data_IF_280540499825
#
_entry.id   IF_280540499825
#
_cell.length_a   1.000
_cell.length_b   1.000
_cell.length_c   1.000
_cell.angle_alpha   90.00
_cell.angle_beta   90.00
_cell.angle_gamma   90.00
#
_symmetry.space_group_name_H-M   'P 1'
#
loop_
_entity.id
_entity.type
_entity.pdbx_description
1 polymer ?
#
# COMPACT_ATOMS: atom_id res chain seq x y z
N UNK A 1 -3.97 -5.59 27.75
CA UNK A 1 -3.72 -5.76 26.38
C UNK A 1 -2.83 -7.16 26.51
N UNK A 2 -3.43 -8.34 25.56
CA UNK A 2 -3.02 -9.33 25.15
C UNK A 2 -1.39 -9.41 24.80
N UNK A 3 -0.33 -9.44 25.43
CA UNK A 3 1.16 -9.78 24.91
C UNK A 3 0.97 -11.04 23.95
N UNK A 4 0.28 -11.55 24.05
CA UNK A 4 0.39 -12.99 23.37
C UNK A 4 -0.01 -13.21 21.95
N UNK A 5 -0.63 -12.06 21.73
CA UNK A 5 -0.92 -11.53 19.89
C UNK A 5 -0.17 -11.40 18.85
N UNK A 6 -0.11 -11.78 18.08
CA UNK A 6 0.52 -11.06 17.02
C UNK A 6 -0.55 -11.15 15.54
N UNK A 7 -0.59 -10.24 14.82
CA UNK A 7 -1.35 -9.91 13.51
C UNK A 7 -0.09 -10.48 12.89
N UNK A 8 -0.55 -11.22 11.80
CA UNK A 8 -0.02 -10.93 10.08
C UNK A 8 -0.67 -10.52 9.31
N UNK A 9 0.33 -10.11 8.33
CA UNK A 9 -0.15 -9.52 7.01
C UNK A 9 0.46 -10.40 5.77
N UNK A 10 0.07 -10.70 5.05
CA UNK A 10 0.24 -11.59 3.12
C UNK A 10 -0.49 -10.89 2.50
N UNK A 11 0.84 -10.06 1.45
CA UNK A 11 0.08 -9.38 0.66
C UNK A 11 1.19 -9.93 -0.69
N UNK A 12 0.50 -9.83 -1.67
CA UNK A 12 0.32 -10.38 -3.19
C UNK A 12 0.65 -9.06 -4.08
N UNK A 13 1.68 -8.90 -4.92
CA UNK A 13 1.82 -8.16 -5.61
C UNK A 13 1.18 -8.06 -7.08
N UNK A 14 0.43 -7.15 -7.42
CA UNK A 14 -0.47 -7.15 -9.22
C UNK A 14 0.63 -7.15 -9.78
N UNK A 15 -0.04 -8.35 -10.86
CA UNK A 15 0.70 -8.76 -11.80
C UNK A 15 1.86 -9.20 -12.04
N UNK A 16 2.39 -9.63 -10.72
CA UNK A 16 3.90 -9.99 -10.97
C UNK A 16 4.10 -11.14 -11.90
N UNK A 17 3.10 -12.43 -11.76
CA UNK A 17 2.95 -13.44 -12.74
C UNK A 17 3.27 -13.20 -14.01
N UNK A 18 2.25 -12.21 -14.28
CA UNK A 18 2.51 -12.04 -15.97
C UNK A 18 4.04 -10.99 -16.43
N UNK A 19 4.00 -10.35 -15.39
CA UNK A 19 5.49 -9.02 -15.78
C UNK A 19 6.39 -10.45 -15.57
N UNK A 20 6.66 -11.51 -14.56
CA UNK A 20 7.63 -12.83 -14.84
C UNK A 20 7.83 -13.14 -16.20
N UNK A 21 6.44 -13.86 -16.57
CA UNK A 21 6.61 -14.11 -17.53
C UNK A 21 6.87 -13.33 -19.24
N UNK A 22 6.85 -12.12 -19.15
CA UNK A 22 7.03 -11.81 -20.08
C UNK A 22 8.42 -10.37 -19.81
N UNK A 23 8.62 -10.28 -18.96
CA UNK A 23 9.95 -9.40 -18.25
C UNK A 23 10.35 -10.12 -16.38
N UNK A 24 11.05 -11.18 -16.78
CA UNK A 24 11.52 -11.57 -15.72
C UNK A 24 12.71 -11.08 -15.09
N UNK A 25 13.75 -9.84 -15.71
CA UNK A 25 14.32 -9.07 -14.76
C UNK A 25 13.71 -7.80 -14.10
N UNK A 26 12.75 -7.26 -14.83
CA UNK A 26 11.76 -6.08 -14.16
C UNK A 26 10.86 -6.80 -12.97
N UNK A 27 10.21 -7.69 -12.89
CA UNK A 27 9.71 -8.43 -12.21
C UNK A 27 10.85 -8.83 -10.66
N UNK A 28 12.24 -9.34 -11.15
CA UNK A 28 13.07 -9.18 -10.23
C UNK A 28 13.39 -7.97 -9.67
N UNK A 29 13.72 -6.95 -10.10
CA UNK A 29 13.84 -5.78 -10.00
C UNK A 29 12.72 -5.01 -8.77
N UNK A 30 11.55 -5.34 -9.37
CA UNK A 30 10.38 -4.61 -8.73
C UNK A 30 10.31 -5.53 -7.67
N UNK A 31 10.82 -6.72 -7.19
CA UNK A 31 11.03 -7.49 -5.64
C UNK A 31 12.30 -6.70 -4.93
N UNK A 32 13.25 -6.44 -5.27
CA UNK A 32 14.34 -5.64 -4.76
C UNK A 32 14.25 -4.57 -4.61
N UNK A 33 13.67 -3.55 -5.14
CA UNK A 33 12.93 -2.51 -4.88
C UNK A 33 11.73 -2.27 -3.77
N UNK A 34 11.02 -3.44 -3.31
CA UNK A 34 10.35 -3.22 -2.07
C UNK A 34 11.13 -3.62 -1.01
N UNK A 35 12.06 -4.89 -1.13
CA UNK A 35 13.00 -5.36 -0.19
C UNK A 35 13.38 -3.85 0.68
N UNK A 36 14.17 -3.26 -0.63
CA UNK A 36 15.28 -2.05 -0.27
C UNK A 36 14.43 -0.99 0.21
N UNK A 37 13.36 -0.70 -0.05
CA UNK A 37 11.88 0.34 0.70
C UNK A 37 12.25 0.20 2.03
N UNK A 38 11.76 -1.35 2.22
CA UNK A 38 11.53 -2.10 3.78
C UNK A 38 13.10 -1.55 4.53
N UNK A 39 14.10 -2.08 4.58
CA UNK A 39 15.19 -1.52 4.27
C UNK A 39 15.58 -0.30 4.81
N UNK A 40 15.79 0.57 3.71
CA UNK A 40 15.60 1.76 3.79
C UNK A 40 14.79 2.76 5.14
N UNK A 41 13.24 2.40 5.27
CA UNK A 41 12.71 2.69 5.97
C UNK A 41 13.21 2.16 7.50
N UNK A 42 13.70 1.00 7.72
CA UNK A 42 14.31 0.45 9.04
C UNK A 42 15.46 1.05 9.15
N UNK A 43 15.98 1.76 8.46
CA UNK A 43 17.87 2.39 8.84
C UNK A 43 17.74 3.53 8.73
N UNK A 44 16.66 4.22 8.34
CA UNK A 44 16.17 5.82 8.77
C UNK A 44 15.75 5.91 10.38
N UNK A 45 14.68 5.32 10.47
CA UNK A 45 14.43 4.71 12.04
C UNK A 45 15.52 4.43 12.93
N UNK A 46 16.21 3.91 12.79
CA UNK A 46 17.28 3.38 13.40
C UNK A 46 18.19 4.57 13.63
N UNK A 47 18.40 5.58 12.20
CA UNK A 47 19.32 6.91 12.57
C UNK A 47 18.47 7.99 13.27
N UNK A 48 17.43 8.24 13.23
CA UNK A 48 16.75 9.24 13.74
C UNK A 48 16.28 8.51 14.96
N UNK A 49 16.40 7.63 15.79
CA UNK A 49 15.72 7.39 17.02
C UNK A 49 17.53 7.13 18.02
N UNK A 50 18.44 7.24 17.36
CA UNK A 50 20.06 7.64 17.62
C UNK A 50 20.19 8.83 17.58
N UNK A 51 19.52 9.50 16.93
CA UNK A 51 20.10 11.42 16.85
C UNK A 51 20.06 11.79 18.11
N UNK A 52 20.66 12.92 18.21
CA UNK A 52 20.67 13.67 19.53
C UNK A 52 19.65 14.29 19.25
N UNK A 53 19.16 15.27 18.28
CA UNK A 53 18.55 15.83 17.95
C UNK A 53 17.07 14.90 18.14
N UNK A 54 16.62 13.81 18.48
CA UNK A 54 15.43 13.22 18.59
C UNK A 54 14.87 13.36 20.05
N UNK A 55 15.94 13.24 20.52
CA UNK A 55 15.93 13.41 22.38
C UNK A 55 14.90 14.89 22.31
N UNK A 56 15.21 15.68 21.53
CA UNK A 56 14.68 17.02 21.77
C UNK A 56 13.33 17.82 21.46
N UNK A 57 13.19 16.31 20.22
CA UNK A 57 11.66 16.38 19.52
C UNK A 57 10.56 16.40 20.17
N UNK A 58 9.42 17.76 20.38
CA UNK A 58 8.28 17.57 20.95
C UNK A 58 7.42 15.92 20.90
N UNK A 59 6.95 15.82 21.68
CA UNK A 59 5.97 14.25 21.55
C UNK A 59 5.31 14.33 20.45
N UNK A 60 4.70 15.46 19.51
CA UNK A 60 4.16 15.25 18.68
C UNK A 60 5.16 15.41 17.02
N UNK A 61 5.81 15.45 17.23
CA UNK A 61 7.15 15.29 16.37
C UNK A 61 7.65 13.42 16.30
N UNK A 62 8.17 13.26 17.93
CA UNK A 62 8.03 12.04 17.77
C UNK A 62 7.08 11.15 17.56
N UNK A 63 5.92 11.12 17.83
CA UNK A 63 4.72 10.50 17.09
C UNK A 63 4.39 10.40 16.02
N UNK A 64 4.54 11.57 15.35
CA UNK A 64 5.12 11.49 13.79
C UNK A 64 5.88 11.03 12.80
N UNK A 65 6.88 11.00 13.31
CA UNK A 65 8.21 9.99 13.00
C UNK A 65 7.69 8.57 13.49
N UNK A 66 7.23 7.90 14.13
CA UNK A 66 7.27 6.63 14.77
C UNK A 66 5.88 5.91 13.48
N UNK A 67 4.74 7.12 13.29
CA UNK A 67 3.93 6.80 12.16
C UNK A 67 4.31 6.50 10.51
N UNK A 68 5.48 7.08 10.56
CA UNK A 68 6.41 7.32 8.82
C UNK A 68 7.43 5.79 8.97
N UNK A 69 7.30 5.36 9.95
CA UNK A 69 8.42 4.16 10.19
C UNK A 69 7.87 2.83 9.91
N UNK A 70 8.43 2.02 10.49
CA UNK A 70 7.84 0.37 10.60
C UNK A 70 8.27 -0.12 12.06
N UNK A 71 8.47 0.59 13.14
CA UNK A 71 8.16 0.26 14.79
C UNK A 71 7.84 -1.67 15.15
N UNK A 72 6.27 -1.42 14.22
CA UNK A 72 5.52 -2.12 15.09
C UNK A 72 5.94 -3.48 14.19
N UNK A 73 6.79 -3.82 13.18
CA UNK A 73 7.12 -5.28 12.73
C UNK A 73 8.11 -5.61 12.90
N UNK A 74 7.81 -7.25 13.54
CA UNK A 74 8.68 -7.76 14.37
C UNK A 74 9.67 -8.48 13.10
N UNK A 75 8.77 -9.09 12.17
CA UNK A 75 9.37 -9.96 11.25
C UNK A 75 8.51 -9.52 9.86
N UNK A 76 9.22 -9.33 8.55
CA UNK A 76 9.23 -9.01 7.56
C UNK A 76 10.32 -9.93 5.97
N UNK A 77 9.16 -10.99 5.57
CA UNK A 77 9.64 -12.01 4.88
C UNK A 77 8.80 -11.83 3.30
N UNK A 78 10.00 -12.09 2.27
CA UNK A 78 9.78 -11.69 0.80
C UNK A 78 9.94 -12.73 0.43
N UNK A 79 8.50 -13.43 -0.50
CA UNK A 79 8.88 -14.65 -1.17
C UNK A 79 8.19 -14.14 -2.60
N UNK A 80 8.65 -14.45 -3.26
CA UNK A 80 8.70 -14.10 -4.74
C UNK A 80 8.12 -12.91 -5.05
N UNK A 81 6.64 -12.82 -5.15
CA UNK A 81 5.61 -11.96 -5.54
C UNK A 81 4.80 -11.80 -4.15
N UNK A 82 5.61 -12.00 -2.69
CA UNK A 82 4.70 -11.77 -1.93
C UNK A 82 5.28 -11.44 -0.42
N UNK A 83 4.50 -10.54 0.36
CA UNK A 83 5.27 -9.90 1.64
C UNK A 83 4.09 -10.45 2.77
N UNK A 84 4.99 -10.84 3.48
CA UNK A 84 4.76 -11.72 4.92
C UNK A 84 5.03 -10.98 5.68
N UNK A 85 3.99 -10.32 6.62
CA UNK A 85 4.71 -9.36 7.99
C UNK A 85 4.30 -10.12 9.03
N UNK A 86 4.97 -10.38 9.85
CA UNK A 86 4.45 -10.28 11.77
C UNK A 86 4.35 -9.01 12.38
N UNK A 87 3.72 -8.74 13.18
CA UNK A 87 3.65 -7.35 14.12
C UNK A 87 2.83 -8.01 15.44
N UNK A 88 3.62 -7.20 16.40
CA UNK A 88 2.65 -7.58 17.99
C UNK A 88 2.12 -6.93 18.02
N UNK A 89 0.30 -6.99 18.00
CA UNK A 89 -0.92 -6.95 18.39
C UNK A 89 -1.44 -5.90 19.58
N UNK A 90 -0.33 -5.17 20.16
CA UNK A 90 -0.30 -4.08 21.34
C UNK A 90 -0.90 -2.94 20.89
N UNK A 91 -0.02 -2.42 19.66
CA UNK A 91 -0.41 -1.29 18.96
C UNK A 91 -0.98 -1.42 17.16
N UNK A 92 -2.25 -2.37 16.94
CA UNK A 92 -2.83 -2.71 15.98
C UNK A 92 -3.14 -1.25 14.92
N UNK A 93 -3.54 -0.74 15.52
CA UNK A 93 -3.98 1.14 14.65
C UNK A 93 -2.23 1.18 14.01
N UNK A 94 -1.69 1.54 15.23
CA UNK A 94 -0.12 2.13 14.46
C UNK A 94 0.56 1.28 13.46
N UNK A 95 0.33 -0.23 13.50
CA UNK A 95 0.41 -1.39 12.55
C UNK A 95 -0.30 -0.69 11.35
N UNK A 96 -1.21 -0.78 11.04
CA UNK A 96 -2.19 -0.79 10.25
C UNK A 96 -1.66 0.65 9.47
N UNK A 97 -1.50 1.88 10.62
CA UNK A 97 -1.21 2.87 9.67
C UNK A 97 0.51 2.83 8.93
N UNK A 98 1.52 1.87 9.66
CA UNK A 98 2.60 2.39 9.15
C UNK A 98 2.29 1.25 7.89
N UNK A 99 1.83 0.07 7.79
CA UNK A 99 1.41 -0.35 6.60
C UNK A 99 1.11 0.16 5.73
N UNK A 100 0.18 0.63 5.77
CA UNK A 100 -0.83 1.75 4.47
C UNK A 100 0.67 2.87 3.66
N UNK A 101 0.93 3.43 5.26
CA UNK A 101 2.06 4.38 4.68
C UNK A 101 3.22 3.66 3.85
N UNK A 102 3.68 2.28 3.72
CA UNK A 102 4.60 1.70 3.00
C UNK A 102 4.14 1.37 2.02
N UNK A 103 3.16 0.95 1.75
CA UNK A 103 2.21 0.66 0.58
C UNK A 103 1.80 2.00 -0.50
N UNK A 104 1.94 3.08 -0.10
CA UNK A 104 2.13 4.36 -0.60
C UNK A 104 3.34 4.22 -0.75
N UNK A 105 4.31 4.53 -0.10
CA UNK A 105 5.51 5.25 -0.60
C UNK A 105 6.44 3.85 -1.08
N UNK A 106 6.01 2.69 -1.64
CA UNK A 106 6.80 1.79 -2.65
C UNK A 106 5.73 2.40 -3.55
N UNK A 107 4.67 2.76 -3.82
CA UNK A 107 4.43 2.66 -5.27
C UNK A 107 4.49 4.75 -5.85
N UNK A 108 4.75 5.41 -4.66
CA UNK A 108 4.69 6.87 -4.83
C UNK A 108 5.79 7.19 -5.79
N UNK A 109 6.49 6.20 -5.87
CA UNK A 109 8.08 6.43 -7.00
C UNK A 109 7.70 6.46 -8.70
N UNK A 110 6.93 5.63 -8.24
CA UNK A 110 6.15 5.45 -10.39
C UNK A 110 5.33 6.02 -10.25
N UNK A 111 4.09 6.33 -9.59
CA UNK A 111 3.01 6.96 -9.34
C UNK A 111 3.12 8.82 -10.02
N UNK A 112 4.72 9.10 -9.58
CA UNK A 112 5.48 10.43 -10.04
C UNK A 112 4.83 10.42 -11.37
N UNK A 113 5.41 9.77 -12.27
CA UNK A 113 5.65 9.57 -13.37
C UNK A 113 4.63 9.44 -14.24
N UNK A 114 3.46 9.75 -13.70
CA UNK A 114 1.94 9.61 -14.18
C UNK A 114 1.47 10.51 -14.02
N UNK A 115 1.87 11.69 -13.26
CA UNK A 115 1.15 13.04 -13.29
C UNK A 115 1.58 14.07 -13.76
N UNK A 116 0.56 14.50 -14.23
CA UNK A 116 0.11 15.45 -15.96
C UNK A 116 0.84 14.79 -17.28
N UNK A 117 1.66 13.55 -17.18
CA UNK A 117 1.82 12.69 -18.45
C UNK A 117 0.74 11.46 -18.56
N UNK A 118 0.53 11.76 -20.16
CA UNK A 118 0.10 9.90 -20.55
C UNK A 118 1.67 9.43 -20.63
N UNK A 119 1.39 7.76 -21.11
CA UNK A 119 2.32 6.86 -20.49
C UNK A 119 3.45 7.05 -21.54
N UNK A 120 2.43 7.11 -23.22
CA UNK A 120 3.43 7.78 -24.32
C UNK A 120 4.73 8.59 -24.11
N UNK A 121 4.07 9.53 -23.32
CA UNK A 121 5.29 10.87 -22.55
C UNK A 121 6.19 10.42 -21.80
N UNK A 122 6.13 9.13 -21.20
CA UNK A 122 7.33 8.81 -20.43
C UNK A 122 8.25 8.02 -20.88
N UNK A 123 9.22 9.00 -21.45
CA UNK A 123 10.95 8.47 -22.24
C UNK A 123 11.78 8.45 -21.23
N UNK A 124 11.94 9.15 -20.25
CA UNK A 124 13.17 9.12 -19.06
C UNK A 124 12.78 8.27 -18.45
N UNK A 125 13.62 6.99 -18.24
CA UNK A 125 13.78 6.44 -17.51
C UNK A 125 14.81 6.32 -16.22
N UNK A 126 14.87 6.51 -14.93
CA UNK A 126 15.64 6.55 -13.88
C UNK A 126 17.30 6.10 -14.69
N UNK A 127 18.38 6.17 -14.78
CA UNK A 127 19.82 6.09 -15.12
C UNK A 127 19.92 4.74 -14.86
N UNK A 128 19.65 4.09 -13.36
CA UNK A 128 20.13 2.62 -13.05
C UNK A 128 19.16 1.88 -13.58
N UNK A 129 18.19 2.11 -14.17
CA UNK A 129 17.29 0.86 -14.86
C UNK A 129 17.53 0.74 -16.52
N UNK A 130 17.57 1.74 -17.12
CA UNK A 130 17.96 1.93 -18.17
C UNK A 130 18.93 0.64 -18.79
N UNK A 131 19.38 0.54 -17.64
CA UNK A 131 20.90 -1.16 -18.25
C UNK A 131 20.39 -2.45 -18.05
N UNK A 132 19.16 -2.45 -17.83
CA UNK A 132 17.92 -3.61 -18.01
C UNK A 132 16.94 -3.54 -19.18
N UNK A 133 17.17 -2.73 -19.79
CA UNK A 133 15.73 -2.79 -20.09
C UNK A 133 16.04 -2.25 -21.62
N UNK A 134 15.59 -3.25 -22.94
CA UNK A 134 15.81 -3.35 -24.15
C UNK A 134 15.08 -2.02 -25.29
N UNK A 135 16.23 -1.48 -25.58
CA UNK A 135 15.74 -0.11 -26.38
C UNK A 135 15.07 0.07 -27.43
N UNK A 136 14.16 -1.63 -27.65
CA UNK A 136 13.06 -1.26 -28.41
C UNK A 136 11.77 0.00 -28.18
N UNK A 137 11.77 0.93 -29.07
CA UNK A 137 10.96 1.97 -28.66
C UNK A 137 9.69 1.64 -28.81
N UNK A 138 9.19 0.71 -29.06
CA UNK A 138 7.74 0.05 -29.04
C UNK A 138 7.38 -0.53 -27.50
N UNK A 139 8.34 -0.72 -26.52
CA UNK A 139 7.78 -1.32 -25.59
C UNK A 139 7.86 -0.98 -24.15
N UNK A 140 6.78 -0.80 -23.43
CA UNK A 140 6.26 0.33 -22.00
C UNK A 140 7.68 0.18 -20.94
N UNK A 141 7.95 0.25 -20.81
CA UNK A 141 8.88 -0.36 -19.44
C UNK A 141 8.09 -0.52 -18.00
N UNK A 142 7.91 -1.90 -17.84
CA UNK A 142 6.97 -1.92 -16.70
C UNK A 142 7.66 -1.41 -15.21
N UNK A 143 9.05 -1.12 -15.16
CA UNK A 143 9.76 -0.85 -14.39
C UNK A 143 8.89 0.76 -13.87
N UNK A 144 8.44 1.19 -14.79
CA UNK A 144 7.96 2.56 -15.18
C UNK A 144 6.34 2.28 -13.79
N UNK A 145 5.80 1.80 -13.80
CA UNK A 145 4.45 1.33 -13.47
C UNK A 145 4.92 1.20 -11.55
N UNK A 146 3.83 1.49 -11.13
CA UNK A 146 3.27 1.53 -9.81
C UNK A 146 3.51 -0.30 -9.01
N UNK A 147 4.32 -0.25 -8.26
CA UNK A 147 4.17 -1.58 -7.70
C UNK A 147 3.07 -1.37 -6.25
N UNK A 148 1.69 -2.14 -6.66
CA UNK A 148 0.78 -2.09 -6.15
C UNK A 148 0.65 -3.52 -5.67
N UNK A 149 -0.05 -3.54 -3.83
CA UNK A 149 -0.23 -5.14 -3.30
C UNK A 149 -1.58 -4.80 -3.17
N UNK A 150 -2.23 -6.26 -3.08
CA UNK A 150 -3.38 -6.52 -2.42
C UNK A 150 -2.97 -7.27 -1.03
N UNK A 151 -4.27 -7.41 -0.48
CA UNK A 151 -3.39 -8.29 1.01
C UNK A 151 -4.60 -8.60 2.27
N UNK A 152 -4.19 -9.58 2.43
CA UNK A 152 -5.28 -9.89 3.84
C UNK A 152 -4.23 -9.55 4.71
N UNK A 153 -5.08 -9.17 6.09
CA UNK A 153 -4.70 -9.36 7.48
C UNK A 153 -5.52 -10.48 8.67
N UNK A 154 -4.80 -10.96 9.32
CA UNK A 154 -5.08 -11.95 10.69
C UNK A 154 -4.22 -11.52 11.59
N UNK A 155 -5.28 -12.23 12.70
CA UNK A 155 -4.84 -11.87 14.31
C UNK A 155 -4.85 -13.49 14.83
N UNK A 156 -3.61 -13.93 15.43
CA UNK A 156 -3.92 -15.19 16.30
C UNK A 156 -2.60 -15.38 17.44
N UNK A 157 -3.22 -16.15 18.47
CA UNK A 157 -2.11 -16.18 19.48
C UNK A 157 -0.30 -16.39 18.71
N UNK A 158 0.55 -15.90 19.12
CA UNK A 158 2.13 -16.45 18.71
C UNK A 158 1.99 -18.09 18.72
N UNK A 159 1.87 -18.20 19.81
CA UNK A 159 2.38 -20.09 19.97
C UNK A 159 0.68 -20.79 18.62
N UNK A 160 0.11 -19.95 17.71
CA UNK A 160 -0.40 -20.31 16.57
C UNK A 160 0.37 -20.00 15.53
N UNK A 161 1.74 -19.26 15.47
CA UNK A 161 2.79 -18.71 14.43
C UNK A 161 3.98 -19.15 14.78
N UNK A 162 4.72 -19.62 13.80
CA UNK A 162 5.81 -20.15 13.79
C UNK A 162 6.93 -19.47 12.64
N UNK A 163 7.60 -18.73 12.77
CA UNK A 163 8.89 -17.85 12.12
C UNK A 163 9.92 -19.03 12.11
N UNK A 164 10.09 -19.73 10.99
CA UNK A 164 11.06 -20.54 11.04
C UNK A 164 12.14 -20.51 10.04
N UNK A 165 13.51 -20.45 10.47
CA UNK A 165 14.83 -20.57 9.57
C UNK A 165 14.48 -21.51 7.83
N UNK A 166 14.76 -20.69 7.00
CA UNK A 166 14.88 -21.65 6.03
C UNK A 166 16.35 -21.89 5.67
N UNK A 167 16.20 -23.08 5.30
CA UNK A 167 18.06 -23.76 5.16
C UNK A 167 18.34 -23.98 3.98
N UNK A 168 19.46 -23.27 3.70
CA UNK A 168 20.30 -23.60 2.45
C UNK A 168 21.55 -24.70 2.69
N UNK A 169 21.13 -25.67 1.15
CA UNK A 169 21.91 -26.39 1.66
C UNK A 169 23.33 -26.01 0.61
N UNK A 170 24.44 -25.57 1.30
CA UNK A 170 25.74 -25.92 0.12
C UNK A 170 26.75 -26.32 0.60
N UNK A 171 27.46 -26.65 -0.67
CA UNK A 171 29.00 -27.50 -0.50
C UNK A 171 29.47 -27.84 0.98
N UNK A 172 29.67 -27.04 2.05
CA UNK A 172 30.18 -26.90 2.73
C UNK A 172 29.45 -26.87 4.17
N UNK A 173 28.33 -27.31 4.01
CA UNK A 173 26.71 -27.30 5.28
C UNK A 173 25.79 -26.67 4.66
N UNK A 174 24.95 -26.87 6.43
CA UNK A 174 23.69 -26.46 6.63
C UNK A 174 23.49 -25.20 6.99
N UNK A 175 23.58 -23.55 6.28
CA UNK A 175 23.26 -22.41 6.54
C UNK A 175 21.76 -22.22 6.54
N UNK A 176 21.41 -21.47 7.77
CA UNK A 176 20.26 -21.26 7.93
C UNK A 176 20.60 -19.64 6.93
N UNK A 177 19.32 -19.74 5.90
CA UNK A 177 19.11 -18.33 5.23
C UNK A 177 17.56 -17.88 5.18
N UNK A 178 16.86 -16.51 5.65
CA UNK A 178 15.53 -16.29 5.65
C UNK A 178 14.94 -16.87 6.58
N UNK A 179 13.91 -16.30 6.44
CA UNK A 179 12.82 -17.03 7.62
C UNK A 179 11.33 -17.28 6.48
N UNK A 180 10.62 -18.45 7.35
CA UNK A 180 9.17 -18.86 6.87
C UNK A 180 8.03 -18.36 7.92
N UNK A 181 7.19 -18.32 7.40
CA UNK A 181 5.95 -17.69 8.36
C UNK A 181 5.13 -18.77 8.15
N UNK A 182 5.13 -19.66 9.38
CA UNK A 182 3.63 -20.89 9.30
C UNK A 182 2.60 -20.81 10.44
N UNK A 183 1.58 -20.97 10.09
CA UNK A 183 0.12 -20.75 10.94
C UNK A 183 -1.39 -20.61 10.57
N UNK A 184 -2.19 -20.18 11.79
CA UNK A 184 -3.82 -20.61 11.14
C UNK A 184 -3.80 -18.71 10.85
N UNK A 185 -3.38 -17.84 11.72
CA UNK A 185 -3.43 -16.18 11.25
C UNK A 185 -2.80 -16.16 10.05
N UNK A 186 -1.72 -16.61 9.19
CA UNK A 186 -0.92 -16.61 8.08
C UNK A 186 -2.29 -17.50 6.98
N UNK A 187 -2.21 -18.55 7.35
CA UNK A 187 -3.54 -19.16 6.00
C UNK A 187 -5.24 -18.23 5.89
N UNK A 188 -5.34 -17.66 7.03
CA UNK A 188 -6.61 -16.84 6.81
C UNK A 188 -5.61 -15.53 6.48
N UNK A 189 -4.80 -15.16 6.60
CA UNK A 189 -4.22 -13.96 5.97
C UNK A 189 -4.44 -14.13 4.51
N UNK A 190 -3.41 -15.49 3.48
CA UNK A 190 -3.55 -15.76 2.43
C UNK A 190 -5.34 -15.59 1.45
N UNK A 191 -6.40 -15.87 2.60
CA UNK A 191 -7.66 -16.45 2.23
C UNK A 191 -8.67 -15.09 2.23
N UNK A 192 -8.15 -14.20 3.26
CA UNK A 192 -8.36 -13.03 2.76
C UNK A 192 -7.86 -11.95 1.61
N UNK A 193 -6.76 -12.38 1.33
CA UNK A 193 -5.88 -11.43 0.36
C UNK A 193 -6.50 -11.87 -1.46
N UNK A 194 -7.33 -13.28 -1.19
CA UNK A 194 -7.98 -13.65 -2.56
C UNK A 194 -9.18 -12.72 -2.54
N UNK A 195 -10.25 -12.36 -1.66
CA UNK A 195 -11.03 -11.60 -1.39
C UNK A 195 -11.60 -10.72 -2.43
N UNK A 196 -11.24 -9.73 -2.93
CA UNK A 196 -10.85 -8.64 -3.70
C UNK A 196 -10.40 -8.48 -4.86
N UNK A 197 -10.34 -7.78 -5.87
CA UNK A 197 -9.47 -7.26 -6.67
C UNK A 197 -8.61 -5.89 -6.57
N UNK A 198 -7.54 -5.53 -7.12
CA UNK A 198 -7.38 -4.87 -6.90
C UNK A 198 -6.26 -3.98 -5.65
N UNK A 199 -5.94 -3.42 -5.41
CA UNK A 199 -4.98 -2.90 -4.16
C UNK A 199 -5.44 -2.59 -3.21
N UNK A 200 -6.63 -3.93 -2.36
CA UNK A 200 -7.33 -3.93 -1.66
C UNK A 200 -6.57 -4.61 -0.30
N UNK A 201 -7.05 -4.31 1.04
CA UNK A 201 -6.28 -4.96 2.15
C UNK A 201 -8.24 -5.34 2.73
N UNK A 202 -7.83 -6.26 3.33
CA UNK A 202 -9.42 -6.98 3.63
C UNK A 202 -8.38 -7.65 5.14
N UNK A 203 -9.02 -7.54 6.31
CA UNK A 203 -9.22 -8.16 7.55
C UNK A 203 -10.05 -8.90 8.30
N UNK A 204 -9.33 -9.74 9.15
CA UNK A 204 -10.48 -11.10 9.78
C UNK A 204 -11.66 -10.07 10.94
N UNK A 205 -12.27 -10.59 11.28
CA UNK A 205 -13.27 -9.97 12.62
C UNK A 205 -12.78 -9.93 13.26
N UNK A 206 -11.84 -10.87 13.96
CA UNK A 206 -11.48 -10.55 15.25
C UNK A 206 -9.91 -9.42 15.10
N UNK A 207 -9.23 -8.89 14.26
CA UNK A 207 -8.45 -7.95 13.81
C UNK A 207 -9.56 -6.66 14.21
N UNK A 208 -10.29 -6.90 13.08
CA UNK A 208 -11.27 -5.80 12.83
C UNK A 208 -12.20 -5.08 14.42
N UNK A 209 -12.35 -5.93 14.87
CA UNK A 209 -12.78 -5.24 16.33
C UNK A 209 -12.03 -4.97 17.27
N UNK A 210 -10.51 -5.15 16.96
CA UNK A 210 -9.65 -4.82 18.00
C UNK A 210 -9.37 -3.53 16.80
N UNK A 211 -9.03 -3.25 16.02
CA UNK A 211 -8.66 -2.17 15.03
C UNK A 211 -10.09 -0.83 15.44
N UNK A 212 -11.23 -1.40 15.50
CA UNK A 212 -12.57 -0.35 15.80
C UNK A 212 -11.96 0.36 17.19
N UNK A 213 -12.15 -0.59 18.16
CA UNK A 213 -11.85 -0.08 19.70
C UNK A 213 -11.03 1.01 19.55
N UNK A 214 -9.61 0.51 18.97
CA UNK A 214 -7.95 1.41 18.96
C UNK A 214 -8.56 2.88 18.50
N UNK A 215 -9.22 2.71 17.11
CA UNK A 215 -9.07 3.59 15.91
C UNK A 215 -9.97 4.88 16.64
N UNK A 216 -10.83 4.76 17.31
CA UNK A 216 -12.21 5.49 17.64
C UNK A 216 -12.89 6.43 17.13
N UNK A 217 -11.98 7.41 16.76
CA UNK A 217 -12.64 8.34 15.89
C UNK A 217 -12.69 7.98 14.17
N UNK A 218 -11.44 7.11 13.88
CA UNK A 218 -11.37 6.57 12.84
C UNK A 218 -11.83 5.14 12.13
N UNK A 219 -12.56 5.09 13.12
CA UNK A 219 -13.34 3.60 13.14
C UNK A 219 -14.18 2.91 11.83
N UNK A 220 -14.21 4.53 10.92
CA UNK A 220 -14.94 3.99 9.72
C UNK A 220 -13.86 3.77 8.96
N UNK A 221 -12.94 3.68 9.08
CA UNK A 221 -11.55 3.07 7.78
C UNK A 221 -12.05 2.05 7.69
N UNK A 222 -12.23 0.34 8.85
CA UNK A 222 -13.00 -0.11 8.80
C UNK A 222 -14.64 -0.92 8.67
N UNK A 223 -14.50 -0.99 6.99
CA UNK A 223 -15.73 -1.58 6.62
C UNK A 223 -15.86 -2.91 6.49
N UNK A 224 -17.14 -3.43 7.08
CA UNK A 224 -18.02 -4.92 6.79
C UNK A 224 -18.42 -4.64 5.36
N UNK A 225 -17.42 -6.00 4.57
CA UNK A 225 -17.79 -6.18 3.51
C UNK A 225 -18.48 -7.71 3.26
N UNK A 226 -18.54 -8.30 4.51
CA UNK A 226 -19.23 -9.88 4.43
C UNK A 226 -19.23 -9.85 5.84
N UNK A 227 -19.55 -11.37 6.50
CA UNK A 227 -20.33 -11.66 7.79
C UNK A 227 -18.93 -11.77 8.29
N UNK A 228 -17.69 -12.05 8.05
CA UNK A 228 -16.54 -12.34 8.79
C UNK A 228 -15.48 -11.76 8.15
N UNK A 229 -15.63 -10.99 6.98
CA UNK A 229 -14.81 -9.99 6.48
C UNK A 229 -14.85 -8.76 6.38
N UNK A 230 -13.85 -7.52 6.34
CA UNK A 230 -13.66 -6.33 6.86
C UNK A 230 -12.81 -5.82 5.76
N UNK A 231 -12.83 -4.76 5.24
CA UNK A 231 -12.00 -4.07 4.50
C UNK A 231 -11.34 -3.22 5.29
N UNK A 232 -9.96 -2.82 5.16
CA UNK A 232 -9.49 -1.71 5.10
C UNK A 232 -9.51 -0.38 3.89
N UNK A 233 -9.47 0.32 4.32
CA UNK A 233 -10.05 1.97 3.62
C UNK A 233 -8.53 2.23 3.72
N UNK A 234 -7.28 1.71 3.47
CA UNK A 234 -5.40 2.44 3.90
C UNK A 234 -5.10 3.55 2.63
N UNK A 235 -6.22 3.50 1.80
CA UNK A 235 -5.79 4.47 0.98
C UNK A 235 -5.94 6.44 1.79
N UNK A 236 -7.35 6.20 2.88
CA UNK A 236 -7.26 7.21 3.96
C UNK A 236 -5.79 7.33 4.78
N UNK A 237 -4.96 6.62 5.35
CA UNK A 237 -3.90 7.26 5.94
C UNK A 237 -2.98 7.61 4.75
N UNK A 238 -3.03 7.55 3.15
CA UNK A 238 -2.52 7.94 2.15
C UNK A 238 -2.30 9.27 2.45
N UNK A 239 -3.72 9.45 2.30
CA UNK A 239 -4.64 10.95 2.25
C UNK A 239 -3.36 11.69 3.73
N UNK A 240 -3.47 11.32 5.03
CA UNK A 240 -3.74 11.66 6.08
C UNK A 240 -1.83 12.01 5.91
N UNK A 241 -0.90 11.22 5.25
CA UNK A 241 0.43 11.14 4.91
C UNK A 241 0.99 12.10 3.76
N UNK A 242 0.07 12.13 2.92
CA UNK A 242 0.51 12.95 2.13
C UNK A 242 1.30 14.71 2.15
N UNK A 243 0.49 15.05 3.23
CA UNK A 243 1.16 16.34 4.07
C UNK A 243 1.27 16.57 5.58
N UNK A 244 2.69 16.88 5.83
CA UNK A 244 2.97 17.22 7.15
C UNK A 244 2.42 18.72 7.55
N UNK A 245 1.15 18.79 6.90
CA UNK A 245 0.23 20.56 7.41
C UNK A 245 -0.73 20.05 7.57
N UNK A 246 -0.65 20.49 8.82
CA UNK A 246 -2.62 20.32 9.96
C UNK A 246 -3.47 21.15 9.04
N UNK A 247 -3.51 21.52 8.13
CA UNK A 247 -4.58 22.24 7.18
C UNK A 247 -4.76 20.77 6.59
N UNK A 248 -6.55 19.98 7.03
CA UNK A 248 -7.02 19.19 5.96
C UNK A 248 -6.99 19.06 4.29
N UNK A 249 -7.65 20.48 4.23
CA UNK A 249 -8.04 20.85 2.70
C UNK A 249 -6.53 20.35 2.08
N UNK A 250 -5.20 21.10 2.37
CA UNK A 250 -4.11 20.40 1.65
C UNK A 250 -3.63 18.99 1.63
N UNK A 251 -4.00 18.43 2.54
CA UNK A 251 -3.91 16.63 2.20
C UNK A 251 -5.05 16.42 1.19
N UNK A 252 -6.19 16.82 0.90
CA UNK A 252 -7.00 16.39 -0.12
C UNK A 252 -6.45 16.77 -1.30
N UNK A 253 -6.42 18.26 -1.45
CA UNK A 253 -5.32 18.77 -2.68
C UNK A 253 -4.15 18.29 -3.21
N UNK A 254 -3.49 17.73 -2.05
CA UNK A 254 -2.35 16.72 -2.35
C UNK A 254 -2.99 15.19 -3.19
N UNK A 255 -3.99 15.15 -1.87
CA UNK A 255 -4.28 13.03 -2.68
C UNK A 255 -4.99 13.40 -4.03
N UNK A 256 -5.77 14.39 -4.36
CA UNK A 256 -6.44 14.20 -5.71
C UNK A 256 -5.06 14.97 -7.08
N UNK A 257 -4.01 15.58 -6.35
CA UNK A 257 -2.72 15.79 -7.44
C UNK A 257 -1.96 14.78 -7.83
N UNK A 258 -1.49 13.94 -6.30
CA UNK A 258 -0.40 12.92 -6.12
C UNK A 258 -0.91 11.66 -6.37
N UNK A 259 -2.13 11.52 -5.70
CA UNK A 259 -2.19 9.82 -5.92
C UNK A 259 -3.81 9.91 -7.04
N UNK A 260 -4.97 10.49 -6.62
CA UNK A 260 -5.68 10.06 -7.80
C UNK A 260 -5.49 10.55 -9.05
N UNK A 261 -5.00 11.32 -9.14
CA UNK A 261 -4.61 12.15 -11.12
C UNK A 261 -4.06 11.05 -11.18
N UNK A 262 -2.64 10.19 -11.38
CA UNK A 262 -1.98 9.24 -11.36
C UNK A 262 -2.27 8.10 -12.43
N UNK A 263 -3.55 7.70 -11.04
CA UNK A 263 -4.07 6.63 -11.29
C UNK A 263 -5.09 6.42 -12.22
N UNK A 264 -5.86 7.76 -12.60
CA UNK A 264 -6.30 8.37 -13.72
C UNK A 264 -6.11 7.77 -15.20
N UNK A 265 -4.42 8.32 -14.77
CA UNK A 265 -4.27 8.95 -16.42
C UNK A 265 -3.58 6.79 -16.57
N UNK A 266 -3.40 6.26 -15.23
CA UNK A 266 -3.33 4.58 -15.48
C UNK A 266 -4.02 3.89 -16.14
N UNK A 267 -5.28 4.12 -15.18
CA UNK A 267 -6.57 3.22 -15.82
C UNK A 267 -7.00 3.57 -17.26
N UNK A 268 -6.97 4.98 -17.62
CA UNK A 268 -6.98 5.80 -19.00
C UNK A 268 -5.84 4.95 -20.07
N UNK A 269 -5.02 4.49 -19.44
CA UNK A 269 -3.70 4.22 -20.85
C UNK A 269 -4.45 2.48 -20.66
N UNK A 270 -4.69 1.86 -19.61
CA UNK A 270 -4.84 0.27 -20.03
C UNK A 270 -6.29 0.30 -19.85
N UNK A 271 -7.06 1.13 -20.57
CA UNK A 271 -8.39 1.05 -20.57
C UNK A 271 -8.99 -0.22 -21.82
N UNK A 272 -8.27 -0.74 -22.89
CA UNK A 272 -8.50 -1.77 -23.52
C UNK A 272 -7.45 -3.00 -23.08
N UNK A 273 -7.07 -3.04 -22.09
CA UNK A 273 -6.26 -4.29 -21.55
C UNK A 273 -7.12 -4.47 -19.64
N UNK A 274 -8.58 -4.98 -20.04
CA UNK A 274 -9.47 -5.04 -19.39
C UNK A 274 -9.19 -5.86 -18.06
N UNK A 275 -8.41 -7.26 -18.21
CA UNK A 275 -8.02 -7.54 -17.28
C UNK A 275 -6.81 -6.73 -16.02
N UNK A 276 -6.05 -5.50 -16.94
CA UNK A 276 -5.37 -4.88 -15.92
C UNK A 276 -6.14 -3.84 -15.45
N UNK A 277 -6.98 -2.98 -16.02
CA UNK A 277 -7.34 -1.44 -15.91
C UNK A 277 -8.50 -1.66 -14.99
N UNK A 278 -8.81 -2.94 -14.16
CA UNK A 278 -9.54 -3.50 -13.49
C UNK A 278 -8.89 -3.46 -11.75
N UNK A 279 -7.81 -3.06 -11.69
CA UNK A 279 -6.97 -3.22 -10.71
C UNK A 279 -7.08 -1.65 -10.50
N UNK A 280 -6.67 -0.74 -11.77
CA UNK A 280 -6.77 0.84 -11.36
C UNK A 280 -7.61 1.19 -11.33
N UNK A 281 -8.97 0.89 -11.91
CA UNK A 281 -10.72 0.99 -11.46
C UNK A 281 -10.90 0.79 -9.58
N UNK A 282 -10.16 -0.67 -9.21
CA UNK A 282 -10.68 -0.83 -8.14
C UNK A 282 -9.43 0.22 -6.96
N UNK A 283 -8.57 0.68 -7.68
CA UNK A 283 -7.88 1.44 -6.94
C UNK A 283 -8.54 2.73 -6.74
N UNK A 284 -8.77 3.64 -7.83
CA UNK A 284 -9.60 5.00 -7.75
C UNK A 284 -10.54 4.56 -6.82
N UNK A 285 -11.85 3.36 -6.79
CA UNK A 285 -12.58 3.56 -6.01
C UNK A 285 -11.83 3.57 -4.68
N UNK A 286 -11.03 2.96 -4.15
CA UNK A 286 -10.29 3.23 -2.92
C UNK A 286 -9.68 4.04 -2.75
N UNK A 287 -9.54 5.14 -3.51
CA UNK A 287 -8.58 6.46 -3.43
C UNK A 287 -9.83 7.29 -3.25
N UNK A 288 -10.86 7.65 -3.84
CA UNK A 288 -12.50 8.08 -3.66
C UNK A 288 -13.16 8.03 -2.34
N UNK A 289 -12.54 6.37 -1.84
CA UNK A 289 -13.49 6.22 -1.00
C UNK A 289 -12.62 6.73 0.54
N UNK A 290 -11.22 7.12 0.74
CA UNK A 290 -10.06 7.26 1.62
C UNK A 290 -10.24 8.77 1.71
N UNK A 291 -9.90 9.39 0.38
CA UNK A 291 -10.40 10.98 0.29
C UNK A 291 -12.06 11.32 0.80
N UNK A 292 -12.77 10.92 0.93
CA UNK A 292 -14.10 11.29 1.42
C UNK A 292 -14.24 11.02 2.66
N UNK A 293 -13.30 10.39 3.11
CA UNK A 293 -13.58 9.21 4.75
C UNK A 293 -12.76 10.49 5.50
N UNK A 294 -11.81 11.29 4.53
CA UNK A 294 -10.79 11.72 5.37
C UNK A 294 -11.64 12.94 5.38
N UNK A 295 -12.18 13.63 4.52
CA UNK A 295 -12.77 15.00 4.64
C UNK A 295 -14.18 14.70 5.50
N UNK A 296 -14.59 13.98 5.98
CA UNK A 296 -16.00 13.42 6.76
C UNK A 296 -15.28 13.22 8.46
N UNK A 297 -14.09 12.60 8.76
CA UNK A 297 -13.32 12.87 9.66
C UNK A 297 -12.90 13.67 10.10
N UNK A 298 -12.36 14.84 9.45
CA UNK A 298 -12.05 16.25 9.77
C UNK A 298 -13.20 17.26 9.68
N UNK A 299 -14.35 16.33 9.82
CA UNK A 299 -15.54 17.64 10.13
C UNK A 299 -16.04 18.83 8.78
N UNK A 300 -15.84 17.96 7.97
CA UNK A 300 -16.11 18.92 6.51
C UNK A 300 -17.83 19.14 6.51
N UNK A 301 -18.29 20.13 6.07
CA UNK A 301 -19.73 20.36 5.81
C UNK A 301 -19.91 19.61 4.78
N UNK A 302 -20.99 19.54 4.98
CA UNK A 302 -21.60 18.66 3.62
C UNK A 302 -21.56 19.56 1.88
N UNK A 303 -21.72 20.94 2.19
CA UNK A 303 -20.74 22.02 0.64
C UNK A 303 -19.35 21.68 0.73
N UNK A 304 -18.61 21.22 1.67
CA UNK A 304 -17.58 21.45 1.77
C UNK A 304 -16.67 20.36 1.18
N UNK A 305 -17.75 18.87 1.29
CA UNK A 305 -17.76 17.37 0.65
C UNK A 305 -18.28 17.62 -0.61
N UNK A 306 -19.34 18.55 -0.94
CA UNK A 306 -19.70 18.47 -2.51
C UNK A 306 -18.95 18.93 -2.97
N UNK A 307 -17.99 20.14 -2.76
CA UNK A 307 -16.63 20.60 -3.31
C UNK A 307 -15.63 19.98 -3.43
N UNK A 308 -15.65 19.40 -2.50
CA UNK A 308 -14.54 17.55 -2.84
C UNK A 308 -14.92 16.28 -4.27
N UNK A 309 -15.83 16.39 -4.03
CA UNK A 309 -16.74 15.33 -4.89
C UNK A 309 -16.38 15.98 -6.80
N UNK A 310 -16.92 17.71 -6.31
CA UNK A 310 -16.70 18.22 -7.63
C UNK A 310 -15.25 18.38 -8.40
N UNK A 311 -14.45 18.25 -7.22
CA UNK A 311 -13.06 18.38 -7.70
C UNK A 311 -12.68 17.28 -8.22
N UNK A 312 -12.68 16.10 -7.23
CA UNK A 312 -12.65 14.83 -7.80
C UNK A 312 -13.15 14.64 -8.83
N UNK A 313 -14.49 14.71 -9.85
CA UNK A 313 -14.76 14.79 -11.10
C UNK A 313 -14.43 15.49 -12.01
N UNK A 314 -14.24 16.87 -11.85
CA UNK A 314 -13.28 17.74 -12.80
C UNK A 314 -12.05 17.06 -12.81
N UNK A 315 -11.05 16.48 -11.96
CA UNK A 315 -9.40 15.94 -12.31
C UNK A 315 -9.89 14.71 -13.27
N UNK A 316 -11.21 13.82 -13.07
CA UNK A 316 -11.52 12.93 -13.76
C UNK A 316 -11.59 13.14 -15.18
N UNK A 317 -12.97 14.34 -15.42
CA UNK A 317 -13.10 15.12 -17.08
C UNK A 317 -11.47 15.66 -17.55
N UNK A 318 -11.14 16.65 -16.72
CA UNK A 318 -9.60 17.18 -17.50
C UNK A 318 -8.18 16.28 -17.84
N UNK A 319 -8.87 14.87 -17.36
CA UNK A 319 -7.40 13.81 -17.57
C UNK A 319 -7.72 12.86 -18.81
N UNK A 320 -9.24 13.09 -19.75
CA UNK A 320 -10.05 12.41 -21.05
C UNK A 320 -10.35 11.28 -20.40
N UNK A 321 -10.83 11.18 -18.84
CA UNK A 321 -11.22 9.86 -18.88
C UNK A 321 -12.76 9.88 -19.39
N UNK A 322 -13.08 10.70 -20.11
CA UNK A 322 -14.44 10.51 -21.24
C UNK A 322 -15.38 8.73 -21.24
N UNK A 323 -14.33 8.09 -21.52
CA UNK A 323 -14.54 6.32 -21.49
C UNK A 323 -15.16 5.96 -20.00
N UNK A 324 -14.94 6.46 -19.04
CA UNK A 324 -15.55 5.82 -17.93
C UNK A 324 -17.05 6.54 -17.46
N UNK A 325 -17.58 7.17 -18.42
CA UNK A 325 -19.17 7.75 -18.14
C UNK A 325 -19.84 6.96 -19.47
N UNK A 326 -19.38 6.84 -21.04
CA UNK A 326 -20.29 6.57 -21.59
C UNK A 326 -20.77 5.26 -21.08
N UNK A 327 -20.47 4.19 -20.70
CA UNK A 327 -20.70 2.58 -20.05
C UNK A 327 -22.00 2.19 -18.92
N UNK A 328 -21.64 3.69 -18.33
CA UNK A 328 -22.09 3.24 -17.07
C UNK A 328 -23.74 3.62 -16.95
N UNK A 329 -24.36 4.33 -18.09
CA UNK A 329 -25.79 5.00 -18.34
C UNK A 329 -26.12 3.27 -19.29
N UNK A 330 -26.01 2.71 -19.98
CA UNK A 330 -26.93 1.42 -19.98
C UNK A 330 -27.26 0.38 -18.66
#
# INVERSE_FOLDING_TARGET
MDNDKTIVAFLDLLGFSELTKTNPETAYLNACQVVNRIRSKYQDQIKVENSNEFKDWSSEVKKHSRRSAITTFEHCIVFSDSLGIGANATDAALFVEQLSRLLVDIADEQLQNFKGKIPEQITDIPNQRAKYVDTDKNIRHPSAFPILFRGGLSIGSKSEILFQPVIQIEEKGLTPQGLSIIGIPYVEAVQLEKFGKGPRLFCSSQLAKILQKELDTEKEIIKQVDENVYELIWTYYAVKALSLHPNPKANIDNAIKNLLTPVLNLAGYYWKEGAVVIHYLEFLKLIWEGILLYAHIHNYSEEQIQKVKMDMTNCWYKNQCKFFFSETET
#
